data_IF_590447989797
#
_entry.id   IF_590447989797
#
_cell.length_a   1.000
_cell.length_b   1.000
_cell.length_c   1.000
_cell.angle_alpha   90.00
_cell.angle_beta   90.00
_cell.angle_gamma   90.00
#
_symmetry.space_group_name_H-M   'P 1'
#
loop_
_entity.id
_entity.type
_entity.pdbx_description
1 polymer ?
#
# COMPACT_ATOMS: atom_id res chain seq x y z
N UNK A 1 -51.41 0.03 21.11
CA UNK A 1 -51.03 0.69 19.95
C UNK A 1 -49.78 1.07 19.65
N UNK A 2 -48.61 0.41 19.43
CA UNK A 2 -47.22 0.60 19.82
C UNK A 2 -46.69 1.14 18.30
N UNK A 3 -45.99 2.08 18.10
CA UNK A 3 -45.54 2.27 16.81
C UNK A 3 -44.45 1.01 16.34
N UNK A 4 -44.32 0.25 15.17
CA UNK A 4 -43.17 -0.72 14.82
C UNK A 4 -41.62 0.71 14.40
N UNK A 5 -40.77 0.00 15.53
CA UNK A 5 -39.66 0.26 15.45
C UNK A 5 -38.93 -0.04 13.36
N UNK A 6 -38.74 0.99 12.65
CA UNK A 6 -37.86 0.26 11.74
C UNK A 6 -36.73 0.00 12.17
N UNK A 7 -35.90 -1.22 11.85
CA UNK A 7 -34.81 -1.33 11.69
C UNK A 7 -34.36 -0.94 10.22
N UNK A 8 -33.04 0.24 10.46
CA UNK A 8 -32.20 0.66 9.76
C UNK A 8 -31.12 -0.44 9.51
N UNK A 9 -31.35 -1.56 8.82
CA UNK A 9 -30.24 -2.32 8.44
C UNK A 9 -29.29 -1.64 7.22
N UNK A 10 -28.70 -0.26 7.26
CA UNK A 10 -27.65 -0.30 6.49
C UNK A 10 -26.56 -1.13 6.59
N UNK A 11 -27.28 -2.38 5.58
CA UNK A 11 -26.10 -3.01 4.67
C UNK A 11 -25.51 -1.70 3.38
N UNK A 12 -24.30 -1.35 3.83
CA UNK A 12 -23.64 -0.25 3.35
C UNK A 12 -22.57 -1.69 2.37
N UNK A 13 -23.02 -1.77 1.05
CA UNK A 13 -22.09 -2.28 0.10
C UNK A 13 -21.37 -0.97 -0.40
N UNK A 14 -20.46 -1.14 0.66
CA UNK A 14 -19.43 -0.07 0.41
C UNK A 14 -18.06 -1.46 -0.09
N UNK A 15 -18.09 -1.78 -1.30
CA UNK A 15 -17.36 -3.14 -1.43
C UNK A 15 -16.59 -3.36 -2.82
N UNK A 16 -17.04 -2.29 -3.22
CA UNK A 16 -16.50 -1.68 -4.91
C UNK A 16 -15.76 -0.35 -5.29
N UNK A 17 -15.39 0.88 -4.17
CA UNK A 17 -15.27 2.10 -4.37
C UNK A 17 -13.64 1.82 -4.60
N UNK A 18 -12.89 2.19 -5.21
CA UNK A 18 -11.38 2.26 -5.48
C UNK A 18 -10.81 2.80 -4.00
N UNK A 19 -9.66 2.00 -3.88
CA UNK A 19 -9.33 2.98 -2.32
C UNK A 19 -8.74 4.17 -3.26
N UNK A 20 -8.15 5.08 -2.09
CA UNK A 20 -8.05 6.13 -2.17
C UNK A 20 -6.50 6.44 -3.37
N UNK A 21 -5.34 5.14 -2.93
CA UNK A 21 -4.27 4.79 -3.40
C UNK A 21 -4.97 5.06 -4.97
N UNK A 22 -6.13 4.28 -5.61
CA UNK A 22 -5.95 3.29 -6.54
C UNK A 22 -6.52 4.81 -7.19
N UNK A 23 -7.43 5.22 -6.62
CA UNK A 23 -8.45 6.84 -7.12
C UNK A 23 -7.23 7.87 -7.46
N UNK A 24 -6.18 7.70 -6.73
CA UNK A 24 -4.98 8.77 -6.71
C UNK A 24 -4.22 8.51 -7.78
N UNK A 25 -3.52 7.97 -8.12
CA UNK A 25 -3.10 6.33 -9.18
C UNK A 25 -3.99 6.90 -10.61
N UNK A 26 -5.23 6.92 -10.74
CA UNK A 26 -6.01 6.85 -12.07
C UNK A 26 -5.85 8.47 -11.99
N UNK A 27 -5.54 9.11 -11.55
CA UNK A 27 -5.69 10.92 -11.76
C UNK A 27 -4.40 11.04 -13.54
N UNK A 28 -3.88 10.50 -13.69
CA UNK A 28 -3.07 10.19 -14.97
C UNK A 28 -3.62 10.05 -16.04
N UNK A 29 -4.25 11.00 -17.35
CA UNK A 29 -4.22 11.01 -18.30
C UNK A 29 -3.75 9.91 -18.89
N UNK A 30 -4.87 8.78 -19.86
CA UNK A 30 -4.38 7.25 -20.57
C UNK A 30 -2.84 7.55 -21.64
N UNK A 31 -2.06 6.89 -21.16
CA UNK A 31 -0.62 7.01 -22.16
C UNK A 31 0.22 8.40 -21.51
N UNK A 32 0.20 8.95 -20.54
CA UNK A 32 0.91 10.17 -19.57
C UNK A 32 2.18 9.22 -19.39
N UNK A 33 2.04 8.43 -18.49
CA UNK A 33 2.48 7.59 -17.72
C UNK A 33 3.82 6.82 -18.75
N UNK A 34 3.19 5.85 -20.24
CA UNK A 34 4.05 5.75 -20.96
C UNK A 34 5.39 6.47 -21.42
N UNK A 35 4.49 7.79 -21.81
CA UNK A 35 5.53 9.37 -21.89
C UNK A 35 6.24 9.75 -21.49
N UNK A 36 5.90 9.78 -20.40
CA UNK A 36 6.74 10.27 -18.72
C UNK A 36 8.42 9.30 -19.08
N UNK A 37 7.98 8.21 -18.58
CA UNK A 37 8.93 6.81 -18.67
C UNK A 37 9.98 6.83 -19.67
N UNK A 38 9.07 6.65 -20.61
CA UNK A 38 9.96 6.72 -22.26
C UNK A 38 10.92 8.31 -22.65
N UNK A 39 10.29 9.47 -21.75
CA UNK A 39 10.99 10.44 -22.05
C UNK A 39 12.57 10.53 -21.22
N UNK A 40 12.07 9.85 -19.90
CA UNK A 40 13.15 10.43 -18.83
C UNK A 40 13.87 9.43 -18.92
N UNK A 41 14.00 7.89 -19.60
CA UNK A 41 14.97 6.84 -19.63
C UNK A 41 16.12 6.82 -20.45
N UNK A 42 17.00 6.75 -19.50
CA UNK A 42 18.73 6.98 -19.53
C UNK A 42 19.17 8.22 -19.62
N UNK A 43 18.72 9.38 -18.70
CA UNK A 43 19.02 10.69 -18.19
C UNK A 43 19.46 10.75 -16.91
N UNK A 44 20.81 11.46 -17.12
CA UNK A 44 21.27 11.51 -15.57
C UNK A 44 20.52 13.23 -14.99
N UNK A 45 20.65 12.90 -13.76
CA UNK A 45 20.61 14.64 -12.75
C UNK A 45 19.31 15.06 -12.93
N UNK A 46 17.80 13.89 -13.42
CA UNK A 46 16.92 14.86 -13.72
C UNK A 46 16.54 15.67 -12.19
N UNK A 47 15.61 16.54 -12.60
CA UNK A 47 14.82 17.40 -11.85
C UNK A 47 13.51 17.63 -11.93
N UNK A 48 12.47 17.31 -11.03
CA UNK A 48 10.84 17.00 -11.49
C UNK A 48 10.26 17.97 -10.33
N UNK A 49 9.53 18.34 -10.80
CA UNK A 49 8.46 19.40 -9.70
C UNK A 49 6.95 19.13 -9.90
N UNK A 50 6.14 19.33 -9.25
CA UNK A 50 4.13 19.16 -9.40
C UNK A 50 4.10 17.63 -9.87
N UNK A 51 5.32 16.74 -9.36
CA UNK A 51 4.89 15.22 -9.37
C UNK A 51 3.78 14.82 -8.63
N UNK A 52 2.35 14.10 -9.72
CA UNK A 52 1.31 13.56 -8.58
C UNK A 52 1.93 12.57 -8.22
N UNK A 53 0.66 11.54 -7.64
CA UNK A 53 1.24 10.42 -7.41
C UNK A 53 1.60 9.11 -8.36
N UNK A 54 0.38 9.50 -9.80
CA UNK A 54 0.37 8.23 -10.55
C UNK A 54 1.56 8.88 -11.35
N UNK A 55 2.55 9.28 -11.23
CA UNK A 55 3.61 10.01 -11.95
C UNK A 55 4.96 9.37 -11.43
N UNK A 56 4.87 8.77 -10.11
CA UNK A 56 6.11 8.05 -9.36
C UNK A 56 6.61 7.00 -9.93
N UNK A 57 5.73 5.81 -10.47
CA UNK A 57 5.65 4.67 -10.86
C UNK A 57 6.67 4.93 -12.57
N UNK A 58 6.31 5.28 -12.83
CA UNK A 58 6.93 5.62 -14.34
C UNK A 58 7.82 6.14 -14.10
N UNK A 59 8.26 7.39 -13.61
CA UNK A 59 9.50 7.93 -12.85
C UNK A 59 10.52 7.34 -12.35
N UNK A 60 10.06 6.18 -11.52
CA UNK A 60 11.09 5.10 -10.71
C UNK A 60 11.52 4.21 -11.64
N UNK A 61 10.83 3.69 -12.55
CA UNK A 61 10.83 2.73 -13.72
C UNK A 61 11.87 3.08 -14.40
N UNK A 62 11.57 4.81 -15.00
CA UNK A 62 12.61 5.52 -15.83
C UNK A 62 14.19 5.48 -14.71
N UNK A 63 14.31 5.44 -13.61
CA UNK A 63 15.14 5.46 -12.82
C UNK A 63 16.19 4.42 -12.69
N UNK A 64 15.96 3.47 -12.53
CA UNK A 64 15.87 1.92 -12.31
C UNK A 64 16.83 1.67 -13.43
N UNK A 65 16.47 1.82 -14.51
CA UNK A 65 16.54 2.25 -15.74
C UNK A 65 18.10 2.76 -16.57
N UNK A 66 18.25 3.48 -15.78
CA UNK A 66 19.52 4.72 -16.13
C UNK A 66 20.79 4.30 -14.94
N UNK A 67 21.77 4.18 -15.77
CA UNK A 67 23.03 3.46 -15.29
C UNK A 67 23.73 4.38 -14.28
N UNK A 68 23.11 6.23 -14.27
CA UNK A 68 23.59 7.07 -13.91
C UNK A 68 23.47 6.76 -11.80
N UNK A 69 24.61 7.06 -11.07
CA UNK A 69 23.93 6.89 -9.77
C UNK A 69 23.42 8.23 -8.69
N UNK A 70 23.86 9.14 -10.06
CA UNK A 70 23.52 10.57 -9.37
C UNK A 70 21.77 10.81 -8.82
N UNK A 71 21.56 11.13 -7.68
CA UNK A 71 19.83 11.43 -7.19
C UNK A 71 18.98 12.01 -8.23
N UNK A 72 17.96 11.25 -8.18
CA UNK A 72 17.03 12.30 -9.04
C UNK A 72 16.15 12.89 -8.18
N UNK A 73 15.61 14.25 -8.17
CA UNK A 73 15.04 15.49 -7.27
C UNK A 73 13.78 15.27 -7.51
N UNK A 74 12.67 15.03 -7.07
CA UNK A 74 11.82 15.22 -6.97
C UNK A 74 10.74 15.89 -6.19
N UNK A 75 10.38 16.71 -6.80
CA UNK A 75 8.98 17.53 -5.22
C UNK A 75 7.99 17.37 -6.48
N UNK A 76 6.94 16.32 -5.23
CA UNK A 76 6.10 16.28 -5.65
C UNK A 76 4.56 16.82 -5.29
N UNK A 77 3.32 16.95 -5.62
CA UNK A 77 2.18 17.60 -5.11
C UNK A 77 2.26 17.31 -3.63
N UNK A 78 1.49 18.38 -2.90
CA UNK A 78 1.27 18.71 -1.58
C UNK A 78 0.20 17.33 -1.32
N UNK A 79 0.35 16.62 -0.67
CA UNK A 79 -0.59 15.50 0.06
C UNK A 79 0.35 14.30 -0.66
N UNK A 80 0.94 14.12 -1.53
CA UNK A 80 1.76 13.03 -1.87
C UNK A 80 2.22 12.26 -0.89
N UNK A 81 2.98 12.31 -0.55
CA UNK A 81 4.16 12.28 1.09
C UNK A 81 2.94 11.25 2.09
N UNK A 82 1.87 12.18 1.80
CA UNK A 82 1.07 11.82 3.06
C UNK A 82 0.03 9.94 2.55
N UNK A 83 0.08 9.95 1.36
CA UNK A 83 -0.52 9.28 0.32
C UNK A 83 -0.09 7.70 0.18
N UNK A 84 1.02 8.42 0.12
CA UNK A 84 2.67 6.94 -0.37
C UNK A 84 2.44 6.28 1.21
N UNK A 85 2.35 7.39 2.49
CA UNK A 85 2.70 6.49 3.75
C UNK A 85 1.47 5.30 4.07
N UNK A 86 0.14 5.59 2.98
CA UNK A 86 -0.92 4.66 2.83
C UNK A 86 -0.85 3.52 1.77
N UNK A 87 -0.19 3.67 0.66
CA UNK A 87 0.13 2.85 -0.41
C UNK A 87 1.18 1.83 -0.12
N UNK A 88 0.89 0.60 0.52
CA UNK A 88 1.87 -0.03 0.74
C UNK A 88 2.93 -0.99 -0.41
N UNK A 89 2.53 -0.56 -1.41
CA UNK A 89 3.47 -1.48 -2.50
C UNK A 89 4.44 -0.23 -2.92
N UNK A 90 3.55 0.82 -3.71
CA UNK A 90 4.78 2.48 -3.89
C UNK A 90 5.48 2.66 -2.91
N UNK A 91 4.69 2.88 -1.38
CA UNK A 91 4.80 3.35 -0.46
C UNK A 91 6.80 3.06 -0.09
N UNK A 92 6.39 1.36 0.03
CA UNK A 92 7.69 0.96 0.37
C UNK A 92 8.85 0.95 -1.07
N UNK A 93 8.44 0.69 -2.04
CA UNK A 93 9.32 1.36 -3.51
C UNK A 93 10.10 2.87 -3.29
N UNK A 94 9.19 3.60 -3.15
CA UNK A 94 9.66 5.14 -2.56
C UNK A 94 10.59 5.27 -1.29
N UNK A 95 10.25 4.75 -0.52
CA UNK A 95 11.26 4.52 0.52
C UNK A 95 12.29 3.94 0.31
N UNK A 96 12.30 2.84 -0.34
CA UNK A 96 13.80 2.18 -0.86
C UNK A 96 14.82 3.11 -1.43
N UNK A 97 14.02 3.91 -2.66
CA UNK A 97 14.72 5.01 -3.66
C UNK A 97 15.00 5.65 -2.83
N UNK A 98 14.76 6.48 -1.84
CA UNK A 98 14.81 7.55 -0.99
C UNK A 98 16.01 6.56 -0.06
N UNK A 99 16.25 5.76 0.52
CA UNK A 99 17.09 5.33 1.25
C UNK A 99 18.49 4.72 0.80
N UNK A 100 18.43 4.41 -0.46
CA UNK A 100 19.43 4.00 -1.29
C UNK A 100 19.87 5.38 -2.03
N UNK A 101 19.21 6.48 -1.49
CA UNK A 101 19.79 7.77 -2.03
C UNK A 101 19.60 7.80 -4.03
N UNK A 102 18.89 7.09 -4.51
CA UNK A 102 18.56 6.70 -5.98
C UNK A 102 17.60 8.67 -6.07
N UNK A 103 16.74 8.47 -5.03
CA UNK A 103 15.63 10.17 -5.03
C UNK A 103 16.02 10.64 -3.85
N UNK A 104 16.19 11.73 -4.41
CA UNK A 104 15.85 12.99 -3.12
C UNK A 104 14.35 13.76 -3.14
N UNK A 105 13.18 13.04 -2.26
CA UNK A 105 12.16 13.64 -2.05
C UNK A 105 11.66 14.86 -1.60
N UNK A 106 11.14 15.90 -2.33
CA UNK A 106 10.49 16.97 -1.59
C UNK A 106 9.02 16.44 -1.99
N UNK A 107 8.30 17.68 -1.13
CA UNK A 107 6.46 18.58 -1.39
C UNK A 107 6.74 19.59 -1.63
N UNK A 108 5.79 20.19 -2.36
CA UNK A 108 5.51 21.57 -2.56
C UNK A 108 5.15 22.03 -1.25
N UNK A 109 5.43 22.97 -0.48
CA UNK A 109 4.76 23.96 0.65
C UNK A 109 3.07 24.49 -0.29
N UNK A 110 2.92 23.77 0.85
CA UNK A 110 1.10 24.33 0.25
C UNK A 110 1.06 25.88 0.94
N UNK A 111 1.71 26.67 -0.25
CA UNK A 111 1.43 27.94 0.01
C UNK A 111 -0.21 28.36 -0.43
N UNK A 112 -0.69 28.38 0.85
CA UNK A 112 -2.28 29.28 0.53
C UNK A 112 -1.63 30.49 0.25
N UNK A 113 -1.52 30.90 -1.38
CA UNK A 113 -1.93 32.29 -1.77
C UNK A 113 -2.12 31.94 -2.88
N UNK A 114 -3.92 32.63 -3.02
CA UNK A 114 -4.70 32.68 -4.41
C UNK A 114 -4.25 33.15 -5.42
N UNK A 115 -2.87 33.71 -5.56
CA UNK A 115 -2.30 34.99 -6.60
C UNK A 115 -1.20 34.04 -7.44
N UNK A 116 -1.17 33.16 -6.96
CA UNK A 116 0.75 31.98 -7.80
C UNK A 116 -0.14 30.44 -8.35
N UNK A 117 -1.69 30.66 -8.33
CA UNK A 117 -2.38 29.71 -8.66
C UNK A 117 -2.59 29.04 -10.67
N UNK A 118 -0.62 29.15 -10.82
CA UNK A 118 -0.33 28.59 -12.58
C UNK A 118 0.75 28.10 -12.34
N UNK A 119 1.75 28.28 -11.36
CA UNK A 119 2.54 27.95 -11.60
C UNK A 119 3.62 27.05 -10.47
N UNK A 120 2.87 26.46 -9.28
CA UNK A 120 2.74 25.66 -8.25
C UNK A 120 2.58 24.36 -8.61
N UNK A 121 1.59 24.18 -9.67
CA UNK A 121 1.16 23.25 -10.02
C UNK A 121 1.94 22.40 -11.47
N UNK A 122 2.41 23.02 -12.37
CA UNK A 122 3.27 22.86 -13.21
C UNK A 122 4.03 21.34 -12.77
N UNK A 123 3.44 20.76 -13.63
CA UNK A 123 4.39 19.50 -13.85
C UNK A 123 5.59 19.42 -14.96
N UNK A 124 6.92 19.66 -14.33
CA UNK A 124 8.02 19.76 -14.89
C UNK A 124 9.05 18.70 -14.88
N UNK A 125 9.86 18.59 -16.02
CA UNK A 125 10.83 17.49 -16.08
C UNK A 125 11.92 18.29 -16.46
N UNK A 126 13.34 18.17 -16.06
CA UNK A 126 14.46 19.03 -16.34
C UNK A 126 15.92 18.39 -16.17
N UNK A 127 16.51 18.75 -17.11
CA UNK A 127 17.90 18.00 -17.04
C UNK A 127 18.60 19.44 -17.67
N UNK A 128 20.10 19.56 -17.23
CA UNK A 128 20.85 20.56 -18.05
C UNK A 128 20.43 21.15 -19.39
N UNK A 129 20.28 20.11 -20.10
CA UNK A 129 20.01 20.21 -21.96
C UNK A 129 18.47 20.25 -22.43
N UNK A 130 17.88 19.90 -21.30
CA UNK A 130 16.19 19.56 -22.18
C UNK A 130 15.40 19.63 -20.65
N UNK A 131 13.45 20.61 -20.95
CA UNK A 131 13.21 20.62 -20.57
C UNK A 131 11.57 19.59 -21.09
N UNK A 132 10.91 19.27 -20.12
CA UNK A 132 9.77 18.48 -20.25
C UNK A 132 8.97 19.42 -19.26
N UNK A 133 7.95 19.94 -20.35
CA UNK A 133 6.20 20.48 -19.45
C UNK A 133 5.21 19.16 -19.69
N UNK A 134 4.40 19.04 -18.66
CA UNK A 134 3.24 18.27 -19.18
C UNK A 134 1.77 19.50 -19.47
N UNK A 135 1.55 19.50 -20.59
CA UNK A 135 0.86 20.49 -21.20
C UNK A 135 -0.73 19.94 -21.75
N UNK A 136 -2.06 20.79 -22.15
CA UNK A 136 -3.08 20.37 -22.91
C UNK A 136 -4.44 20.30 -21.89
N UNK A 137 -5.43 20.29 -22.33
CA UNK A 137 -6.70 19.84 -21.44
C UNK A 137 -6.69 18.50 -20.87
N UNK A 138 -7.25 18.57 -19.63
CA UNK A 138 -7.52 16.76 -19.03
C UNK A 138 -8.14 15.91 -20.17
N UNK A 139 -7.29 14.62 -19.73
CA UNK A 139 -7.52 13.42 -20.17
C UNK A 139 -6.69 13.68 -21.60
N UNK A 140 -5.99 14.65 -22.37
CA UNK A 140 -5.47 14.61 -23.33
C UNK A 140 -4.08 15.50 -23.21
N UNK A 141 -3.63 15.41 -21.69
CA UNK A 141 -2.43 15.84 -21.69
C UNK A 141 -1.14 15.18 -22.52
N UNK A 142 -0.08 16.17 -22.59
CA UNK A 142 1.54 15.26 -23.34
C UNK A 142 2.38 16.12 -22.64
N UNK A 143 3.72 15.72 -23.01
CA UNK A 143 4.99 16.13 -22.84
C UNK A 143 5.23 17.32 -24.09
N UNK A 144 5.69 18.60 -23.49
CA UNK A 144 5.64 19.58 -24.59
C UNK A 144 6.97 19.87 -24.26
N UNK A 145 8.25 19.50 -25.04
CA UNK A 145 9.63 19.57 -24.78
C UNK A 145 10.56 20.94 -25.19
N UNK A 146 11.67 21.12 -24.51
CA UNK A 146 12.43 22.28 -25.08
C UNK A 146 13.79 21.90 -24.95
N UNK A 147 14.94 22.05 -25.69
CA UNK A 147 15.77 21.50 -26.04
C UNK A 147 16.85 22.56 -26.44
N UNK A 148 16.36 23.49 -27.03
CA UNK A 148 16.96 24.40 -27.44
C UNK A 148 18.27 25.05 -26.51
N UNK A 149 19.78 25.29 -26.66
CA UNK A 149 20.33 25.38 -25.55
C UNK A 149 20.04 27.38 -24.44
N UNK A 150 19.75 27.82 -25.23
CA UNK A 150 19.48 29.44 -24.56
C UNK A 150 18.20 29.00 -24.30
N UNK A 151 17.04 28.69 -23.76
CA UNK A 151 15.78 28.35 -23.48
C UNK A 151 15.60 27.13 -21.97
N UNK A 152 16.37 25.80 -22.55
CA UNK A 152 16.43 25.23 -21.76
C UNK A 152 16.94 24.96 -20.79
N UNK A 153 18.53 25.77 -20.76
CA UNK A 153 18.90 26.20 -19.39
C UNK A 153 19.02 26.97 -18.60
N UNK A 154 17.99 28.26 -19.07
CA UNK A 154 17.31 28.65 -17.83
C UNK A 154 16.34 28.43 -17.67
N UNK A 155 15.49 27.35 -18.19
CA UNK A 155 14.50 27.09 -18.12
C UNK A 155 14.68 25.57 -16.54
N UNK A 156 15.51 24.94 -17.11
CA UNK A 156 15.91 24.00 -15.94
C UNK A 156 16.61 24.67 -14.82
N UNK A 157 17.21 26.36 -14.59
CA UNK A 157 17.56 26.86 -13.75
C UNK A 157 16.40 26.92 -12.37
N UNK A 158 15.54 27.05 -13.60
CA UNK A 158 13.99 27.58 -12.99
C UNK A 158 12.97 26.52 -12.15
N UNK A 159 13.13 25.59 -12.43
CA UNK A 159 12.70 23.89 -11.90
C UNK A 159 13.73 23.49 -10.95
N UNK A 160 15.15 24.06 -10.98
CA UNK A 160 15.99 23.47 -9.67
C UNK A 160 15.82 24.63 -8.96
N UNK A 161 15.38 25.64 -8.48
CA UNK A 161 15.14 26.74 -8.09
C UNK A 161 13.87 26.14 -7.07
N UNK A 162 12.96 25.88 -7.89
CA UNK A 162 11.25 25.58 -7.51
C UNK A 162 11.75 24.46 -6.65
N UNK A 163 12.41 23.52 -7.03
CA UNK A 163 12.49 22.00 -6.26
C UNK A 163 13.60 22.86 -4.86
N UNK A 164 14.44 23.84 -5.33
CA UNK A 164 15.27 24.23 -4.18
C UNK A 164 14.55 24.47 -2.67
N UNK A 165 13.08 25.04 -2.89
CA UNK A 165 12.54 25.50 -2.47
C UNK A 165 10.96 25.15 -1.76
N UNK A 166 10.88 23.84 -2.67
CA UNK A 166 10.19 22.46 -1.52
C UNK A 166 10.72 22.36 -0.79
N UNK A 167 9.20 21.67 0.42
CA UNK A 167 9.78 21.37 1.91
C UNK A 167 10.62 19.69 1.73
N UNK A 168 11.74 19.16 2.17
CA UNK A 168 11.75 17.89 2.40
C UNK A 168 11.14 17.02 3.04
N UNK A 169 10.42 15.61 2.41
CA UNK A 169 9.49 14.68 2.56
C UNK A 169 10.08 13.58 2.51
N UNK A 170 9.30 13.01 3.87
CA UNK A 170 9.92 11.56 4.51
C UNK A 170 8.27 10.73 3.98
N UNK A 171 8.70 9.49 3.77
CA UNK A 171 7.66 8.55 3.15
C UNK A 171 6.78 8.22 4.96
N UNK A 172 6.40 7.95 5.12
CA UNK A 172 5.35 7.15 6.54
C UNK A 172 5.23 5.71 5.85
N UNK A 173 6.55 4.78 5.52
CA UNK A 173 6.61 3.41 5.34
C UNK A 173 8.09 2.58 5.49
N UNK A 174 8.51 1.78 5.49
CA UNK A 174 9.75 1.51 5.34
C UNK A 174 10.28 1.48 4.31
N UNK A 175 11.52 1.01 4.12
CA UNK A 175 12.28 0.71 2.75
C UNK A 175 11.85 -0.90 2.68
N UNK A 176 11.71 -1.30 1.78
CA UNK A 176 11.14 -2.71 1.50
C UNK A 176 12.39 -3.54 1.85
N UNK A 177 13.47 -3.36 1.63
CA UNK A 177 15.22 -3.86 1.53
C UNK A 177 14.83 -4.25 3.65
N UNK A 178 14.44 -3.35 4.28
CA UNK A 178 14.54 -3.20 5.56
C UNK A 178 12.86 -3.99 6.59
N UNK A 179 12.09 -3.82 5.63
CA UNK A 179 11.19 -4.51 5.33
C UNK A 179 11.02 -6.05 5.82
N UNK A 180 12.06 -6.78 4.73
CA UNK A 180 11.87 -8.01 4.62
C UNK A 180 12.93 -8.97 5.69
N UNK A 181 14.07 -8.04 5.57
CA UNK A 181 15.06 -8.16 6.73
C UNK A 181 14.66 -8.23 8.14
N UNK A 182 13.96 -7.58 8.43
CA UNK A 182 13.32 -7.33 10.12
C UNK A 182 12.29 -8.81 10.29
N UNK A 183 11.72 -9.41 8.74
CA UNK A 183 10.71 -10.06 8.75
C UNK A 183 11.00 -11.28 8.95
N UNK A 184 12.40 -11.59 8.29
CA UNK A 184 13.45 -13.02 8.81
C UNK A 184 13.79 -12.94 9.62
N UNK A 185 14.25 -11.69 10.59
CA UNK A 185 14.49 -11.63 12.38
C UNK A 185 13.29 -11.85 13.00
N UNK A 186 12.54 -11.40 12.76
CA UNK A 186 11.74 -11.96 13.97
C UNK A 186 10.09 -12.85 14.02
N UNK A 187 10.31 -13.26 12.59
CA UNK A 187 9.56 -14.23 12.01
C UNK A 187 9.97 -15.36 11.59
N UNK A 188 10.26 -15.86 10.01
CA UNK A 188 11.46 -16.59 9.46
C UNK A 188 11.50 -16.05 8.51
N UNK A 189 12.47 -16.73 7.44
CA UNK A 189 12.70 -16.58 6.09
C UNK A 189 11.50 -16.77 4.60
N UNK A 190 10.67 -18.18 5.38
CA UNK A 190 9.81 -17.95 4.18
C UNK A 190 8.62 -17.15 4.45
N UNK A 191 8.69 -16.53 5.51
CA UNK A 191 7.43 -15.53 5.66
C UNK A 191 8.01 -14.37 4.68
N UNK A 192 9.49 -13.97 5.12
CA UNK A 192 9.86 -13.14 4.38
C UNK A 192 9.97 -13.13 2.76
N UNK A 193 10.30 -14.13 2.47
CA UNK A 193 10.28 -14.63 1.21
C UNK A 193 8.57 -14.09 0.74
N UNK A 194 8.18 -14.90 1.16
CA UNK A 194 6.24 -14.62 0.92
C UNK A 194 6.12 -12.92 0.16
N UNK A 195 6.42 -12.54 1.73
CA UNK A 195 5.98 -10.91 1.78
C UNK A 195 6.86 -10.18 0.45
N UNK A 196 7.74 -10.40 0.08
CA UNK A 196 8.97 -9.92 -0.67
C UNK A 196 8.30 -10.27 -2.26
N UNK A 197 8.37 -11.79 -2.27
CA UNK A 197 6.89 -11.98 -3.45
C UNK A 197 5.75 -11.49 -3.96
N UNK A 198 4.85 -11.33 -2.60
CA UNK A 198 3.89 -10.27 -2.98
C UNK A 198 3.90 -8.87 -3.40
N UNK A 199 5.11 -8.19 -2.74
CA UNK A 199 5.00 -6.68 -3.09
C UNK A 199 5.44 -7.32 -4.35
N UNK A 200 6.54 -7.68 -5.08
CA UNK A 200 6.89 -8.00 -6.38
C UNK A 200 6.09 -7.79 -7.93
N UNK A 201 4.64 -8.59 -6.96
CA UNK A 201 3.89 -9.22 -7.96
C UNK A 201 2.50 -7.87 -8.02
N UNK A 202 2.30 -7.09 -6.89
CA UNK A 202 0.94 -6.60 -6.79
C UNK A 202 1.47 -5.34 -6.95
N UNK A 203 0.12 -4.34 -8.63
CA UNK A 203 -0.19 -3.68 -8.51
C UNK A 203 0.52 -2.02 -7.34
N UNK A 204 0.98 -1.09 -7.88
CA UNK A 204 0.77 0.02 -6.48
C UNK A 204 -0.20 0.51 -5.89
N UNK A 205 -1.36 0.01 -6.48
CA UNK A 205 -2.85 0.28 -5.64
C UNK A 205 -3.69 -0.60 -5.66
N UNK A 206 -2.91 -1.80 -5.28
CA UNK A 206 -3.72 -2.92 -5.03
C UNK A 206 -4.26 -3.14 -3.55
N UNK A 207 -3.44 -2.49 -2.57
CA UNK A 207 -3.83 -2.39 -1.31
C UNK A 207 -3.32 -1.35 -0.48
N UNK A 208 -4.22 -0.98 0.53
CA UNK A 208 -3.74 0.58 1.01
C UNK A 208 -4.65 0.21 2.03
N UNK A 209 -4.11 1.52 3.23
CA UNK A 209 -4.56 0.87 4.63
C UNK A 209 -6.74 1.12 4.95
N UNK A 210 -7.14 1.47 3.55
CA UNK A 210 -8.46 1.20 3.58
C UNK A 210 -9.28 0.46 2.94
N UNK A 211 -10.66 0.14 3.19
CA UNK A 211 -11.18 -1.22 2.54
C UNK A 211 -11.76 -2.09 2.91
N UNK A 212 -12.01 -3.27 2.11
CA UNK A 212 -12.27 -3.78 2.74
C UNK A 212 -11.24 -5.15 3.40
N UNK A 213 -10.16 -4.99 2.22
CA UNK A 213 -9.37 -5.89 2.64
C UNK A 213 -8.04 -4.72 2.08
N UNK A 214 -7.35 -4.56 3.36
CA UNK A 214 -6.37 -3.62 3.81
C UNK A 214 -4.84 -4.60 3.80
N UNK A 215 -3.86 -3.45 3.69
CA UNK A 215 -2.48 -4.09 3.75
C UNK A 215 -2.14 -5.01 5.48
N UNK A 216 -3.18 -4.62 5.98
CA UNK A 216 -2.71 -5.34 7.63
C UNK A 216 -3.37 -6.53 7.09
N UNK A 217 -4.52 -6.42 6.67
CA UNK A 217 -5.15 -7.77 6.56
C UNK A 217 -4.69 -8.72 5.58
N UNK A 218 -3.82 -8.41 4.72
CA UNK A 218 -2.91 -9.27 4.08
C UNK A 218 -1.73 -9.57 4.50
N UNK A 219 -1.52 -9.01 6.15
CA UNK A 219 0.18 -9.63 6.11
C UNK A 219 -0.33 -10.49 7.45
N UNK A 220 -2.18 -10.41 8.03
CA UNK A 220 -2.37 -11.41 9.02
C UNK A 220 -2.64 -12.24 8.25
N UNK A 221 -3.24 -12.30 7.02
CA UNK A 221 -3.31 -13.54 6.20
C UNK A 221 -1.96 -14.63 6.08
N UNK A 222 -1.19 -13.60 5.40
CA UNK A 222 0.25 -14.29 4.95
C UNK A 222 0.85 -14.61 6.43
N UNK A 223 0.86 -13.88 7.83
CA UNK A 223 1.19 -14.53 9.10
C UNK A 223 0.61 -15.87 9.35
N UNK A 224 -0.82 -16.07 8.61
CA UNK A 224 -1.09 -17.17 9.64
C UNK A 224 -1.33 -18.39 8.65
N UNK A 225 -0.91 -17.86 7.39
CA UNK A 225 -0.16 -19.08 6.20
C UNK A 225 1.11 -19.68 6.63
N UNK A 226 1.76 -19.06 7.86
CA UNK A 226 3.16 -19.24 8.81
C UNK A 226 2.85 -20.11 10.24
N UNK A 227 1.76 -20.15 10.43
CA UNK A 227 1.64 -20.59 11.76
C UNK A 227 2.03 -19.57 12.65
N UNK A 228 2.18 -18.22 12.44
CA UNK A 228 2.95 -17.74 13.51
C UNK A 228 2.01 -16.79 14.63
N UNK A 229 2.84 -16.15 15.74
CA UNK A 229 2.46 -15.69 16.65
C UNK A 229 1.83 -14.49 16.22
N UNK A 230 0.43 -13.63 17.10
CA UNK A 230 0.27 -12.46 16.11
C UNK A 230 1.09 -11.38 17.56
N UNK A 231 1.83 -11.99 18.85
CA UNK A 231 2.52 -10.98 19.12
C UNK A 231 3.70 -10.68 18.92
N UNK A 232 4.60 -11.65 17.83
CA UNK A 232 5.61 -11.59 16.79
C UNK A 232 4.96 -10.73 15.85
N UNK A 233 4.25 -10.92 15.47
CA UNK A 233 3.61 -10.07 13.86
C UNK A 233 3.20 -8.26 14.01
N UNK A 234 2.93 -8.77 15.30
CA UNK A 234 2.67 -6.75 16.23
C UNK A 234 3.72 -6.16 16.58
N UNK A 235 4.88 -6.64 17.35
CA UNK A 235 6.20 -6.59 17.27
C UNK A 235 7.21 -6.12 15.86
N UNK A 236 6.73 -6.82 14.82
CA UNK A 236 7.67 -6.94 13.45
C UNK A 236 6.80 -5.52 12.66
N UNK A 237 5.75 -5.58 12.90
CA UNK A 237 4.94 -4.27 12.31
C UNK A 237 4.79 -2.41 12.73
N UNK A 238 4.77 -2.94 14.13
CA UNK A 238 4.70 -1.63 15.42
C UNK A 238 5.93 -0.90 14.75
N UNK A 239 5.82 0.78 15.49
CA UNK A 239 7.11 1.46 15.82
C UNK A 239 7.57 1.56 16.93
N UNK A 240 9.10 2.19 16.85
CA UNK A 240 9.68 2.38 18.09
C UNK A 240 9.12 2.96 19.67
N UNK A 241 7.85 3.37 19.42
CA UNK A 241 7.30 4.29 20.25
C UNK A 241 5.97 3.05 20.99
N UNK A 242 5.28 1.98 20.58
CA UNK A 242 4.87 0.54 20.79
C UNK A 242 5.55 -0.30 21.51
N UNK A 243 6.96 0.06 21.90
CA UNK A 243 7.61 -0.70 22.47
C UNK A 243 8.13 -0.33 23.92
N UNK A 244 6.81 -0.24 24.86
CA UNK A 244 6.84 0.20 26.68
C UNK A 244 7.41 -0.99 27.25
N UNK A 245 8.22 -1.56 26.68
CA UNK A 245 9.05 -2.87 27.80
C UNK A 245 10.51 -2.95 26.89
N UNK A 246 11.68 -2.14 27.06
CA UNK A 246 12.81 -2.93 27.44
C UNK A 246 13.48 -3.90 26.17
N UNK A 247 12.93 -4.47 25.47
CA UNK A 247 13.60 -5.30 24.76
C UNK A 247 14.14 -3.93 23.02
N UNK A 248 15.37 -3.68 23.22
CA UNK A 248 15.59 -3.15 21.73
C UNK A 248 15.60 -3.41 20.37
N UNK A 249 14.12 -4.32 20.04
CA UNK A 249 13.85 -4.63 18.77
C UNK A 249 12.45 -3.81 18.45
N UNK A 250 13.20 -2.52 16.89
CA UNK A 250 12.68 -1.51 17.16
C UNK A 250 11.63 -2.08 15.55
N UNK A 251 10.44 -2.58 15.69
CA UNK A 251 9.47 -2.43 14.33
C UNK A 251 9.62 -1.85 13.34
N UNK A 252 9.06 -2.09 12.05
CA UNK A 252 9.59 -1.81 10.92
C UNK A 252 8.77 -0.43 10.83
N UNK A 253 7.98 -0.13 11.59
CA UNK A 253 6.59 1.32 11.54
C UNK A 253 5.24 1.24 10.49
N UNK A 254 5.07 -0.35 9.90
CA UNK A 254 4.06 -0.03 9.02
C UNK A 254 2.71 0.33 9.68
N UNK A 255 2.64 -0.24 11.47
CA UNK A 255 1.35 0.24 11.74
C UNK A 255 1.46 -0.21 13.47
N UNK A 256 0.19 1.09 13.98
CA UNK A 256 0.34 0.39 15.49
C UNK A 256 0.03 -0.53 15.76
N UNK A 257 0.61 -1.92 17.06
CA UNK A 257 0.33 -3.16 17.08
C UNK A 257 -0.73 -3.59 17.68
N UNK A 258 -1.83 -2.14 17.75
CA UNK A 258 -3.32 -2.73 18.38
C UNK A 258 -3.95 -2.63 16.97
N UNK A 259 -3.48 -2.49 15.82
CA UNK A 259 -4.13 -2.15 14.67
C UNK A 259 -4.74 -2.87 13.43
N UNK A 260 -3.80 -4.59 14.19
CA UNK A 260 -4.42 -5.69 13.41
C UNK A 260 -5.58 -6.54 14.25
N UNK A 261 -5.96 -5.86 15.18
CA UNK A 261 -7.38 -6.54 16.29
C UNK A 261 -8.45 -6.22 15.30
N UNK A 262 -8.65 -5.58 14.21
CA UNK A 262 -9.96 -5.50 13.09
C UNK A 262 -9.54 -6.65 12.36
N UNK A 263 -8.57 -6.19 11.57
CA UNK A 263 -8.40 -6.92 10.20
C UNK A 263 -8.40 -9.09 10.99
N UNK A 264 -7.52 -9.15 11.80
CA UNK A 264 -7.73 -10.39 12.36
C UNK A 264 -9.18 -10.76 12.56
N UNK A 265 -9.93 -9.90 13.46
CA UNK A 265 -11.34 -10.59 13.80
C UNK A 265 -12.09 -10.46 12.34
N UNK A 266 -11.90 -9.97 10.96
CA UNK A 266 -12.62 -10.28 10.01
C UNK A 266 -12.25 -11.12 9.36
N UNK A 267 -11.12 -11.52 9.56
CA UNK A 267 -10.19 -13.19 8.72
C UNK A 267 -10.99 -14.03 9.47
N UNK A 268 -11.33 -14.11 10.73
CA UNK A 268 -11.61 -14.95 11.94
C UNK A 268 -12.91 -15.02 11.66
N UNK A 269 -13.78 -14.56 11.58
CA UNK A 269 -15.53 -14.34 11.33
C UNK A 269 -15.68 -14.93 10.09
N UNK A 270 -14.86 -14.91 8.76
CA UNK A 270 -15.27 -15.41 7.80
C UNK A 270 -14.51 -16.68 7.26
N UNK A 271 -14.00 -17.52 8.76
CA UNK A 271 -13.48 -18.60 8.16
C UNK A 271 -12.22 -18.69 7.61
N UNK A 272 -11.42 -18.03 7.38
CA UNK A 272 -10.27 -17.77 6.85
C UNK A 272 -9.32 -18.15 7.52
N UNK A 273 -8.83 -17.49 8.46
CA UNK A 273 -8.17 -18.31 9.76
C UNK A 273 -8.46 -18.42 11.08
N UNK A 274 -7.83 -19.37 12.00
CA UNK A 274 -8.21 -19.23 13.24
C UNK A 274 -7.14 -18.39 14.46
N UNK A 275 -7.61 -18.36 15.47
CA UNK A 275 -6.55 -17.59 16.05
C UNK A 275 -6.70 -18.61 17.59
N UNK A 276 -5.79 -18.92 17.96
CA UNK A 276 -5.77 -20.42 18.90
C UNK A 276 -4.75 -20.00 19.94
N UNK A 277 -5.54 -19.97 21.10
CA UNK A 277 -4.63 -19.79 22.69
C UNK A 277 -3.26 -20.78 22.65
N UNK A 278 -2.43 -19.92 22.94
CA UNK A 278 -1.15 -21.13 23.27
C UNK A 278 -1.41 -20.41 24.77
N UNK A 279 -0.38 -21.19 25.59
CA UNK A 279 0.20 -20.97 26.66
C UNK A 279 1.60 -19.90 25.95
N UNK A 280 1.71 -19.01 27.31
CA UNK A 280 2.99 -18.07 26.99
C UNK A 280 3.47 -18.22 28.14
N UNK A 281 5.13 -17.98 28.29
CA UNK A 281 5.92 -18.02 30.02
C UNK A 281 5.21 -17.47 31.02
N UNK A 282 4.77 -16.13 30.37
CA UNK A 282 4.49 -15.16 31.50
C UNK A 282 3.10 -14.95 31.93
N UNK A 283 2.50 -16.07 31.64
CA UNK A 283 0.66 -16.73 32.00
C UNK A 283 -0.37 -15.94 31.25
N UNK A 284 0.41 -15.02 30.21
CA UNK A 284 -0.83 -14.14 29.43
C UNK A 284 -0.84 -15.04 28.23
N UNK A 285 -1.46 -15.97 27.55
CA UNK A 285 -2.01 -16.46 26.06
C UNK A 285 -1.58 -15.83 25.35
N UNK A 286 -0.91 -16.30 24.39
CA UNK A 286 -0.24 -15.77 23.09
C UNK A 286 -1.59 -16.06 21.95
N UNK A 287 -1.83 -15.44 20.78
CA UNK A 287 -2.46 -15.78 20.08
C UNK A 287 -1.55 -16.45 18.76
N UNK A 288 -1.82 -17.77 18.32
CA UNK A 288 -1.08 -18.15 17.09
C UNK A 288 -2.15 -18.15 16.21
N UNK A 289 -2.20 -17.34 15.16
CA UNK A 289 -2.72 -17.35 13.74
C UNK A 289 -2.33 -18.50 12.88
N UNK A 290 -3.63 -19.20 12.42
CA UNK A 290 -3.15 -20.54 11.38
C UNK A 290 -4.42 -20.38 10.14
N UNK A 291 -3.94 -20.19 8.76
CA UNK A 291 -4.87 -20.31 8.11
C UNK A 291 -5.59 -21.63 8.05
N UNK A 292 -6.99 -21.86 7.70
CA UNK A 292 -8.02 -22.90 7.62
C UNK A 292 -8.83 -22.78 6.28
N UNK A 293 -8.77 -21.85 5.25
CA UNK A 293 -9.49 -21.51 4.39
C UNK A 293 -8.38 -22.60 3.26
N UNK A 294 -9.04 -23.36 2.54
CA UNK A 294 -8.11 -24.27 1.54
C UNK A 294 -7.52 -23.06 0.34
N UNK A 295 -8.19 -22.15 -0.02
CA UNK A 295 -8.09 -21.97 -1.12
C UNK A 295 -6.39 -20.81 -0.71
N UNK A 296 -6.53 -20.20 0.58
CA UNK A 296 -5.69 -18.82 1.23
C UNK A 296 -4.45 -20.32 1.34
N UNK A 297 -4.84 -21.27 1.99
CA UNK A 297 -3.47 -22.20 2.49
C UNK A 297 -2.54 -22.70 0.73
N UNK A 298 -3.52 -22.94 0.10
CA UNK A 298 -2.38 -23.32 -1.39
C UNK A 298 -1.93 -22.30 -2.07
N UNK A 299 -2.43 -20.95 -1.88
CA UNK A 299 -2.18 -19.60 -3.06
C UNK A 299 -0.76 -19.42 -2.81
N UNK A 300 -0.27 -19.18 -3.72
CA UNK A 300 1.11 -18.99 -3.91
C UNK A 300 1.16 -17.36 -3.30
N UNK A 301 1.99 -16.68 -3.41
CA UNK A 301 1.90 -15.28 -2.35
C UNK A 301 2.00 -14.46 -3.24
N UNK A 302 1.78 -14.12 -4.08
CA UNK A 302 1.25 -13.31 -5.36
C UNK A 302 -0.16 -13.82 -5.45
N UNK A 303 -0.94 -14.76 -5.22
CA UNK A 303 -2.41 -15.13 -5.44
C UNK A 303 -2.96 -14.58 -3.95
N UNK A 304 -2.57 -14.58 -3.15
CA UNK A 304 -2.77 -14.19 -1.74
C UNK A 304 -4.17 -13.19 -1.96
N UNK A 305 -3.77 -12.14 -1.96
CA UNK A 305 -4.81 -10.99 -2.26
C UNK A 305 -5.75 -11.24 -2.98
N UNK A 306 -5.30 -11.86 -4.08
CA UNK A 306 -6.74 -11.92 -5.30
C UNK A 306 -7.49 -12.74 -4.27
N UNK A 307 -7.31 -14.26 -3.46
CA UNK A 307 -8.21 -15.07 -2.63
C UNK A 307 -8.59 -14.09 -1.42
N UNK A 308 -8.02 -13.32 -0.64
CA UNK A 308 -8.93 -12.43 0.06
C UNK A 308 -10.02 -11.46 -0.47
N UNK A 309 -9.62 -10.67 -1.62
CA UNK A 309 -10.68 -9.89 -2.26
C UNK A 309 -11.68 -10.98 -2.58
N UNK A 310 -11.60 -12.10 -2.97
CA UNK A 310 -12.62 -13.03 -3.47
C UNK A 310 -13.53 -13.85 -2.44
N UNK A 311 -13.20 -13.58 -1.57
CA UNK A 311 -13.43 -14.16 -0.07
C UNK A 311 -14.45 -12.99 0.92
N UNK A 312 -13.91 -11.89 0.63
CA UNK A 312 -14.56 -10.64 1.68
C UNK A 312 -15.51 -10.11 0.15
N UNK A 313 -15.82 -10.66 -0.89
CA UNK A 313 -16.56 -10.53 -1.65
C UNK A 313 -17.97 -11.50 -1.46
N UNK A 314 -18.16 -12.65 -1.27
CA UNK A 314 -18.69 -13.02 -0.96
C UNK A 314 -19.92 -13.18 0.61
N UNK A 315 -21.25 -13.16 0.29
CA UNK A 315 -22.30 -12.87 1.22
C UNK A 315 -21.80 -13.51 2.37
N UNK A 316 -21.78 -12.50 3.74
CA UNK A 316 -21.87 -13.39 4.68
C UNK A 316 -23.19 -13.47 5.70
N UNK A 317 -23.77 -14.82 6.64
CA UNK A 317 -24.70 -14.99 7.66
C UNK A 317 -24.60 -13.97 8.47
N UNK A 318 -25.71 -13.91 9.53
CA UNK A 318 -25.89 -12.97 10.81
C UNK A 318 -24.47 -12.90 11.82
N UNK A 319 -23.72 -14.08 11.83
CA UNK A 319 -22.45 -14.24 12.40
C UNK A 319 -21.19 -13.41 11.50
N UNK A 320 -21.37 -13.46 10.06
CA UNK A 320 -20.37 -12.36 9.60
C UNK A 320 -19.24 -13.78 8.61
N UNK A 321 -20.08 -14.72 8.70
CA UNK A 321 -19.36 -16.30 8.40
C UNK A 321 -19.48 -15.97 6.91
N UNK A 322 -18.92 -16.67 5.74
CA UNK A 322 -18.93 -16.62 4.66
C UNK A 322 -20.00 -17.69 4.18
N UNK A 323 -21.56 -17.42 3.48
CA UNK A 323 -22.49 -18.62 3.38
C UNK A 323 -21.68 -19.33 2.39
N UNK A 324 -22.44 -20.82 2.88
CA UNK A 324 -22.04 -21.63 2.11
C UNK A 324 -23.34 -22.07 1.16
N UNK A 325 -23.08 -22.55 -0.16
CA UNK A 325 -23.87 -22.76 -0.78
C UNK A 325 -24.95 -23.57 0.00
N UNK A 326 -26.05 -23.13 0.05
CA UNK A 326 -27.51 -24.17 0.42
C UNK A 326 -27.26 -25.62 0.29
N UNK A 327 -27.07 -26.46 0.79
CA UNK A 327 -26.71 -27.70 0.58
C UNK A 327 -25.78 -28.68 1.01
N UNK A 328 -24.36 -27.96 1.76
CA UNK A 328 -23.43 -28.45 2.61
C UNK A 328 -23.68 -29.60 3.59
N UNK A 329 -24.88 -28.99 4.44
CA UNK A 329 -25.33 -30.08 5.10
C UNK A 329 -25.81 -31.30 4.79
N UNK A 330 -26.18 -31.17 3.79
CA UNK A 330 -27.01 -32.34 3.42
C UNK A 330 -25.52 -33.82 2.79
N UNK A 331 -24.53 -32.66 2.30
CA UNK A 331 -23.50 -33.52 2.32
C UNK A 331 -22.54 -34.02 3.30
N UNK A 332 -22.85 -33.30 4.86
CA UNK A 332 -22.17 -33.59 6.00
C UNK A 332 -22.22 -35.44 6.47
N UNK A 333 -21.24 -36.08 6.45
CA UNK A 333 -21.63 -37.19 7.00
C UNK A 333 -22.71 -37.48 8.43
N UNK A 334 -23.52 -38.73 8.45
CA UNK A 334 -24.57 -38.84 9.31
C UNK A 334 -24.56 -38.18 10.72
N UNK A 335 -23.38 -38.74 11.04
CA UNK A 335 -22.75 -38.35 12.63
C UNK A 335 -23.15 -36.89 12.59
N UNK A 336 -22.29 -35.51 12.01
CA UNK A 336 -22.34 -34.37 11.99
C UNK A 336 -24.01 -33.86 12.13
N UNK A 337 -24.72 -34.33 11.71
CA UNK A 337 -26.56 -33.76 11.96
C UNK A 337 -26.50 -33.70 13.13
N UNK A 338 -27.11 -32.62 13.53
CA UNK A 338 -27.19 -32.05 14.77
C UNK A 338 -28.74 -32.95 15.13
N UNK A 339 -29.42 -34.06 15.49
CA UNK A 339 -30.30 -34.53 15.70
C UNK A 339 -31.66 -33.66 16.05
N UNK A 340 -32.47 -33.61 15.06
CA UNK A 340 -33.62 -32.73 14.82
C UNK A 340 -34.61 -33.32 15.70
N UNK A 341 -34.43 -33.11 17.00
CA UNK A 341 -35.34 -33.60 18.08
C UNK A 341 -36.69 -33.32 17.65
N UNK A 342 -37.63 -34.36 17.48
CA UNK A 342 -39.11 -34.45 17.18
C UNK A 342 -39.52 -34.44 18.27
N UNK A 343 -39.84 -33.26 18.83
CA UNK A 343 -41.29 -32.83 19.59
C UNK A 343 -41.46 -31.46 19.67
#
# INVERSE_FOLDING_TARGET
>A
MIPPTNGDGSSDTESDAPSEVTAALDEVDEGLDDAVESALAGRAEVVAVGVPLGLLPPVLAARERTEDDAPWRIACRPGVADVLGRAFVLGTEVAEAVAEGAVELRTAAALRTEAEGADSERLLFATPDRVDAVAGPEGTRTLVSEEAPERAAPAARAVRERFAAAAPASVDMPPRSRLVAAAREALDDRFADDVAAALDALPYGAVGRSGAVTDRTLLVAMAARHDHLLWDLRRWIGDESDAGGGSGDVGVGIAAGQDLTADRRALVRRGLIEAIKVPAGDGRPQLRLRAVDDALLRARPEEVLSVLRGRFALPVDGDGRIRGPAGRDERRPVWERARRDKN
#
